data_IF_743302218774
#
_entry.id   IF_743302218774
#
_cell.length_a   1.000
_cell.length_b   1.000
_cell.length_c   1.000
_cell.angle_alpha   90.00
_cell.angle_beta   90.00
_cell.angle_gamma   90.00
#
_symmetry.space_group_name_H-M   'P 1'
#
loop_
_entity.id
_entity.type
_entity.pdbx_description
1 polymer ?
#
# COMPACT_ATOMS: atom_id res chain seq x y z
N UNK A 1 1.23 9.05 5.19
CA UNK A 1 2.31 8.62 4.81
C UNK A 1 2.04 7.81 3.71
N UNK A 2 1.77 6.50 3.63
CA UNK A 2 1.70 5.20 2.83
C UNK A 2 0.69 5.50 1.21
N UNK A 3 -0.53 6.53 2.21
CA UNK A 3 -1.24 6.82 0.48
C UNK A 3 -0.98 7.83 0.00
N UNK A 4 -0.06 8.85 0.15
CA UNK A 4 0.67 10.01 -0.13
C UNK A 4 1.70 9.29 -0.88
N UNK A 5 2.41 8.70 -0.19
CA UNK A 5 3.55 7.95 -1.52
C UNK A 5 3.31 6.96 -2.62
N UNK A 6 2.01 6.28 -2.35
CA UNK A 6 1.48 5.48 -3.28
C UNK A 6 0.80 6.02 -4.54
N UNK A 7 0.26 7.59 -4.15
CA UNK A 7 -0.79 8.05 -5.07
C UNK A 7 0.40 8.70 -6.15
N UNK A 8 1.60 9.20 -5.94
CA UNK A 8 2.69 9.43 -6.94
C UNK A 8 3.16 8.59 -8.17
N UNK A 9 3.75 7.03 -7.50
CA UNK A 9 3.82 6.06 -7.69
C UNK A 9 2.38 5.52 -8.86
N UNK A 10 1.23 5.60 -8.41
CA UNK A 10 0.08 4.55 -8.92
C UNK A 10 -0.22 6.03 -10.03
N UNK A 11 0.03 7.42 -9.93
CA UNK A 11 -0.40 8.22 -10.91
C UNK A 11 -1.77 8.45 -10.73
N UNK A 12 -2.36 8.42 -10.03
CA UNK A 12 -3.87 8.47 -9.17
C UNK A 12 -4.56 9.39 -7.54
N UNK A 13 -5.25 9.92 -7.71
CA UNK A 13 -5.46 10.65 -6.46
C UNK A 13 -5.72 9.42 -5.04
N UNK A 14 -5.46 10.14 -4.17
CA UNK A 14 -5.23 9.53 -3.27
C UNK A 14 -6.57 9.17 -2.38
N UNK A 15 -7.97 9.92 -2.68
CA UNK A 15 -9.07 9.64 -3.10
C UNK A 15 -9.77 8.29 -3.73
N UNK A 16 -8.77 8.48 -4.96
CA UNK A 16 -9.18 7.04 -5.78
C UNK A 16 -8.46 5.72 -4.78
N UNK A 17 -7.33 5.86 -4.50
CA UNK A 17 -6.84 4.95 -3.34
C UNK A 17 -7.13 4.20 -2.47
N UNK A 18 -7.98 5.43 -1.36
CA UNK A 18 -8.73 5.12 -0.32
C UNK A 18 -9.96 4.34 -0.71
N UNK A 19 -10.76 4.73 -1.94
CA UNK A 19 -12.18 3.98 -2.75
C UNK A 19 -11.62 2.27 -3.14
N UNK A 20 -10.30 2.37 -3.81
CA UNK A 20 -10.26 1.06 -4.69
C UNK A 20 -9.32 -0.04 -4.05
N UNK A 21 -8.29 0.73 -3.30
CA UNK A 21 -7.15 -0.52 -1.93
C UNK A 21 -7.94 -0.86 -0.61
N UNK A 22 -7.81 -2.00 -0.75
CA UNK A 22 -8.35 -2.55 0.79
C UNK A 22 -6.97 -3.27 1.04
N UNK A 23 -6.54 -3.41 2.35
CA UNK A 23 -5.49 -4.01 3.39
C UNK A 23 -6.24 -4.70 4.38
N UNK A 24 -5.48 -6.21 4.43
CA UNK A 24 -5.66 -6.71 5.39
C UNK A 24 -4.45 -7.88 6.02
N UNK A 25 -4.80 -8.12 7.32
CA UNK A 25 -4.04 -8.73 7.86
C UNK A 25 -4.49 -10.08 8.40
N UNK A 26 -3.80 -11.14 7.76
CA UNK A 26 -3.84 -12.22 8.33
C UNK A 26 -3.78 -12.41 10.09
N UNK A 27 -4.77 -13.47 10.31
CA UNK A 27 -4.72 -13.44 12.24
C UNK A 27 -3.84 -14.28 12.30
N UNK A 28 -3.35 -15.43 11.25
CA UNK A 28 -2.53 -16.41 11.61
C UNK A 28 -0.66 -16.94 11.58
N UNK A 29 -0.85 -15.74 10.59
CA UNK A 29 0.71 -15.27 10.02
C UNK A 29 0.64 -13.90 10.34
N UNK A 30 2.50 -13.18 10.38
CA UNK A 30 2.43 -12.22 9.89
C UNK A 30 2.91 -11.76 8.60
N UNK A 31 1.45 -11.70 7.72
CA UNK A 31 0.74 -11.27 6.53
C UNK A 31 0.17 -10.47 6.20
N UNK A 32 0.04 -9.68 5.33
CA UNK A 32 -0.64 -8.48 5.06
C UNK A 32 -1.03 -8.41 3.37
N UNK A 33 -1.87 -8.94 3.49
CA UNK A 33 -2.60 -8.60 1.53
C UNK A 33 -3.34 -7.21 1.38
N UNK A 34 -2.71 -6.49 -0.01
CA UNK A 34 -2.84 -5.50 -0.10
C UNK A 34 -3.70 -5.85 -1.88
N UNK A 35 -4.99 -5.51 -2.06
CA UNK A 35 -5.78 -5.82 -3.12
C UNK A 35 -6.37 -4.34 -3.98
N UNK A 36 -6.18 -3.98 -5.01
CA UNK A 36 -7.35 -2.79 -6.00
C UNK A 36 -8.61 -3.14 -6.62
N UNK A 37 -8.95 -2.57 -7.19
CA UNK A 37 -10.31 -2.82 -7.91
C UNK A 37 -10.32 -1.85 -8.98
N UNK A 38 -10.39 -2.37 -10.06
CA UNK A 38 -10.52 -1.02 -10.87
C UNK A 38 -11.23 -1.91 -12.56
N UNK A 39 -11.85 -1.04 -13.33
CA UNK A 39 -12.36 -1.20 -14.74
C UNK A 39 -11.33 -2.23 -15.37
N UNK A 40 -9.80 -1.45 -14.99
CA UNK A 40 -9.15 -1.90 -16.11
C UNK A 40 -7.91 -2.26 -15.31
N UNK A 41 -7.33 -3.65 -15.45
CA UNK A 41 -6.35 -4.85 -14.52
C UNK A 41 -5.02 -4.27 -14.28
N UNK A 42 -4.78 -3.78 -15.39
CA UNK A 42 -3.32 -3.06 -14.94
C UNK A 42 -2.99 -2.38 -13.96
N UNK A 43 -4.31 -0.98 -14.23
CA UNK A 43 -4.08 -0.12 -13.23
C UNK A 43 -4.32 -0.68 -11.69
N UNK A 44 -5.27 -1.72 -11.67
CA UNK A 44 -5.89 -2.21 -10.49
C UNK A 44 -4.48 -3.09 -9.54
N UNK A 45 -3.32 -3.60 -10.56
CA UNK A 45 -2.15 -4.01 -10.19
C UNK A 45 -1.57 -2.91 -9.47
N UNK A 46 -1.34 -1.78 -10.51
CA UNK A 46 -0.56 -0.51 -10.55
C UNK A 46 -0.33 -0.26 -9.17
N UNK A 47 -2.08 -0.02 -8.66
CA UNK A 47 -2.76 1.14 -7.48
C UNK A 47 -1.82 0.02 -6.39
N UNK A 48 -2.16 -1.76 -6.18
CA UNK A 48 -1.99 -2.29 -5.00
C UNK A 48 -0.54 -2.41 -4.99
N UNK A 49 0.61 -2.42 -6.30
CA UNK A 49 1.96 -2.67 -6.26
C UNK A 49 2.20 -0.92 -5.43
N UNK A 50 1.87 -0.02 -5.62
CA UNK A 50 2.07 1.04 -4.99
C UNK A 50 1.93 1.50 -4.18
N UNK A 51 1.00 0.79 -3.35
CA UNK A 51 0.47 0.71 -1.80
C UNK A 51 1.52 0.44 -0.77
N UNK A 52 1.69 -1.36 -1.66
CA UNK A 52 2.99 -2.32 -1.39
C UNK A 52 4.06 -1.84 -0.70
N UNK A 53 4.82 -0.93 -2.30
CA UNK A 53 5.81 -0.95 -1.89
C UNK A 53 6.15 0.61 -0.76
N UNK A 54 5.04 1.59 -1.14
CA UNK A 54 4.85 2.53 0.12
C UNK A 54 4.70 2.06 1.54
N UNK A 55 4.07 0.94 1.56
CA UNK A 55 3.81 0.23 2.99
C UNK A 55 5.39 -0.04 3.30
N UNK A 56 5.67 -0.68 2.53
CA UNK A 56 7.35 -1.26 3.12
C UNK A 56 8.46 -0.38 3.27
N UNK A 57 8.76 0.34 2.64
CA UNK A 57 9.04 2.18 2.69
C UNK A 57 8.68 2.63 4.19
N UNK A 58 7.52 3.21 4.29
CA UNK A 58 7.04 3.49 6.07
C UNK A 58 7.47 2.55 7.00
N UNK A 59 7.05 0.77 6.79
CA UNK A 59 7.40 0.43 7.79
C UNK A 59 9.75 0.33 7.86
N UNK A 60 10.04 0.26 6.71
CA UNK A 60 11.43 0.69 7.22
C UNK A 60 12.15 2.39 7.60
N UNK A 61 11.24 3.02 7.25
CA UNK A 61 11.36 4.29 8.21
C UNK A 61 11.10 4.38 9.58
N UNK A 62 9.84 3.58 10.05
CA UNK A 62 9.49 3.11 10.90
C UNK A 62 10.30 2.54 12.20
N UNK A 63 11.39 1.70 11.39
CA UNK A 63 12.30 0.97 12.17
C UNK A 63 13.23 2.00 13.15
N UNK A 64 13.74 3.06 12.71
CA UNK A 64 14.15 4.06 13.18
C UNK A 64 13.91 4.85 14.23
N UNK A 65 12.83 4.38 14.46
CA UNK A 65 11.62 5.37 15.49
C UNK A 65 11.36 4.19 16.65
N UNK A 66 11.55 2.71 16.28
CA UNK A 66 11.10 1.41 16.98
C UNK A 66 12.35 0.84 17.80
N UNK A 67 13.61 1.37 17.24
CA UNK A 67 14.63 0.62 17.47
C UNK A 67 14.63 -0.83 17.32
N UNK A 68 14.02 -1.11 16.73
CA UNK A 68 13.89 -2.99 16.67
C UNK A 68 15.06 -2.85 15.79
N UNK A 69 15.94 -3.79 15.38
CA UNK A 69 17.23 -4.21 14.73
C UNK A 69 17.36 -5.34 13.75
#
# INVERSE_FOLDING_TARGET
AVLAGAQQQAGVPVRTLQRAVRAETSPDAPMVAVSATSARPARAADMANAVARALAAQANAAKASTQVQ
#
